data_IF_132506532899
#
_entry.id   IF_132506532899
#
_cell.length_a   1.000
_cell.length_b   1.000
_cell.length_c   1.000
_cell.angle_alpha   90.00
_cell.angle_beta   90.00
_cell.angle_gamma   90.00
#
_symmetry.space_group_name_H-M   'P 1'
#
loop_
_entity.id
_entity.type
_entity.pdbx_description
1 polymer ?
#
# COMPACT_ATOMS: atom_id res chain seq x y z
N UNK A 1 9.97 6.96 -12.72
CA UNK A 1 7.88 6.43 -11.91
C UNK A 1 8.25 6.87 -10.88
N UNK A 2 7.23 6.96 -10.09
CA UNK A 2 6.80 7.51 -8.74
C UNK A 2 5.78 6.62 -8.07
N UNK A 3 6.10 5.80 -6.91
CA UNK A 3 5.20 5.18 -6.24
C UNK A 3 5.03 5.80 -4.86
N UNK A 4 3.88 5.97 -4.60
CA UNK A 4 3.58 6.67 -3.55
C UNK A 4 2.93 4.93 -2.18
N UNK A 5 3.82 5.23 -1.31
CA UNK A 5 4.04 4.57 -0.31
C UNK A 5 3.15 4.87 1.21
N UNK A 6 1.88 4.62 1.37
CA UNK A 6 0.84 5.07 2.59
C UNK A 6 1.20 4.28 3.30
N UNK A 7 1.84 4.23 4.46
CA UNK A 7 2.03 3.61 5.56
C UNK A 7 2.00 3.58 6.77
N UNK A 8 0.61 3.05 7.40
CA UNK A 8 0.06 3.31 8.75
C UNK A 8 1.01 2.39 9.93
N UNK A 9 1.65 2.64 10.56
CA UNK A 9 2.81 1.69 10.94
C UNK A 9 2.99 2.34 12.30
N UNK A 10 2.24 1.96 13.42
CA UNK A 10 1.79 2.18 14.69
C UNK A 10 2.39 1.36 15.68
N UNK A 11 3.41 0.79 15.33
CA UNK A 11 4.29 -0.41 16.37
C UNK A 11 5.65 -0.76 15.86
N UNK A 12 6.72 -0.86 16.73
CA UNK A 12 7.97 -1.28 16.07
C UNK A 12 7.58 -2.43 14.87
N UNK A 13 6.71 -3.73 14.97
CA UNK A 13 6.83 -4.05 13.95
C UNK A 13 6.18 -4.02 12.64
N UNK A 14 5.03 -2.76 12.64
CA UNK A 14 4.58 -2.41 11.44
C UNK A 14 5.91 -1.26 10.74
N UNK A 15 6.89 -1.08 11.41
CA UNK A 15 7.95 0.01 11.14
C UNK A 15 9.13 -0.70 10.63
N UNK A 16 8.79 -1.91 11.09
CA UNK A 16 10.31 -3.03 10.54
C UNK A 16 9.71 -3.39 9.40
N UNK A 17 8.00 -3.45 8.78
CA UNK A 17 7.80 -3.68 7.48
C UNK A 17 8.19 -2.62 6.82
N UNK A 18 7.84 -1.22 7.14
CA UNK A 18 7.67 -0.30 6.54
C UNK A 18 9.56 0.11 6.09
N UNK A 19 10.41 -0.29 6.77
CA UNK A 19 11.56 0.33 6.57
C UNK A 19 12.44 -0.95 5.94
N UNK A 20 11.72 -2.19 6.17
CA UNK A 20 12.24 -2.95 4.86
C UNK A 20 12.09 -2.96 3.69
N UNK A 21 10.58 -2.47 3.19
CA UNK A 21 9.93 -2.16 2.36
C UNK A 21 10.49 -0.51 1.52
N UNK A 22 11.53 0.09 2.35
CA UNK A 22 11.97 1.30 2.18
C UNK A 22 13.74 0.74 1.32
N UNK A 23 14.03 0.01 1.83
CA UNK A 23 15.54 -0.71 1.97
C UNK A 23 15.49 -1.59 1.07
N UNK A 24 14.46 -2.57 0.50
CA UNK A 24 14.12 -3.20 -0.91
C UNK A 24 14.16 -1.78 -2.00
N UNK A 25 13.50 -1.40 -2.13
CA UNK A 25 13.12 -0.17 -3.14
C UNK A 25 14.47 0.47 -3.07
N UNK A 26 15.05 0.42 -2.26
CA UNK A 26 16.61 1.79 -2.20
C UNK A 26 17.54 0.85 -3.09
N UNK A 27 17.85 -0.49 -3.82
CA UNK A 27 18.94 -1.16 -4.14
C UNK A 27 18.62 -0.55 -5.74
N UNK A 28 20.32 -1.14 -6.05
CA UNK A 28 20.31 -0.17 -7.48
C UNK A 28 19.34 -0.77 -8.95
N UNK A 29 19.02 -1.71 -8.81
CA UNK A 29 17.91 -2.94 -9.70
C UNK A 29 16.40 -1.45 -9.26
N UNK A 30 15.91 -0.98 -8.79
CA UNK A 30 14.79 0.08 -8.30
C UNK A 30 15.24 1.86 -9.11
N UNK A 31 16.70 1.81 -9.21
CA UNK A 31 16.77 4.10 -9.71
C UNK A 31 16.42 3.97 -10.24
N UNK A 32 15.11 3.59 -11.45
CA UNK A 32 14.31 3.93 -12.07
C UNK A 32 12.71 4.49 -11.07
N UNK A 33 12.63 4.32 -9.97
CA UNK A 33 11.54 4.34 -9.25
C UNK A 33 12.10 5.33 -7.76
N UNK A 34 11.27 6.44 -8.16
CA UNK A 34 11.53 7.00 -6.78
C UNK A 34 10.18 7.13 -5.71
N UNK A 35 10.73 6.54 -4.34
CA UNK A 35 9.58 5.51 -3.32
C UNK A 35 9.23 7.03 -2.51
N UNK A 36 8.10 7.70 -2.47
CA UNK A 36 7.78 8.61 -1.18
C UNK A 36 6.65 7.93 -0.08
N UNK A 37 7.43 7.74 0.57
CA UNK A 37 6.57 7.41 2.22
C UNK A 37 6.10 8.03 2.43
N UNK A 38 4.97 7.87 3.06
CA UNK A 38 4.14 8.81 4.02
C UNK A 38 3.17 8.14 4.65
N UNK A 39 2.84 8.47 5.93
CA UNK A 39 1.24 7.77 7.12
C UNK A 39 0.35 8.13 6.34
N UNK A 40 -0.69 7.75 6.41
CA UNK A 40 -1.66 8.18 5.79
C UNK A 40 -2.35 9.26 6.40
N UNK A 41 -2.38 10.20 7.48
CA UNK A 41 -2.46 11.61 7.96
C UNK A 41 -2.09 12.14 7.24
N UNK A 42 -0.42 12.01 7.03
CA UNK A 42 0.00 12.98 6.58
C UNK A 42 0.41 12.98 5.30
N UNK A 43 -0.82 11.74 4.21
CA UNK A 43 -0.95 12.31 2.90
C UNK A 43 -2.08 12.72 1.95
N UNK A 44 -1.80 13.47 0.85
CA UNK A 44 -3.38 14.19 0.83
C UNK A 44 -3.61 13.50 -1.15
N UNK A 45 -4.73 13.86 -1.70
CA UNK A 45 -4.66 13.36 -3.16
C UNK A 45 -3.72 13.73 -3.70
N UNK A 46 -3.50 14.89 -3.82
CA UNK A 46 -2.12 15.33 -4.61
C UNK A 46 -0.71 14.28 -4.48
N UNK A 47 -0.62 13.79 -3.51
CA UNK A 47 0.68 13.13 -3.41
C UNK A 47 0.46 11.67 -4.02
N UNK A 48 -1.08 11.60 -4.17
CA UNK A 48 -1.61 9.91 -5.22
C UNK A 48 -1.50 10.58 -6.87
N UNK A 49 -2.32 11.82 -7.27
CA UNK A 49 -2.26 12.51 -8.49
C UNK A 49 -0.83 12.38 -8.77
N UNK A 50 0.17 12.54 -8.44
CA UNK A 50 1.99 12.37 -9.19
C UNK A 50 1.96 11.11 -9.19
N UNK A 51 1.72 10.02 -8.66
CA UNK A 51 2.04 8.37 -8.55
C UNK A 51 2.03 7.58 -9.43
N UNK A 52 3.01 6.59 -10.06
CA UNK A 52 2.17 5.78 -10.97
C UNK A 52 1.90 4.27 -10.56
N UNK A 53 1.92 4.39 -9.01
CA UNK A 53 1.61 3.16 -8.68
C UNK A 53 1.19 3.78 -6.99
N UNK A 54 0.42 2.62 -6.31
CA UNK A 54 0.32 3.28 -4.97
C UNK A 54 0.47 1.20 -4.35
N UNK A 55 1.87 1.58 -2.88
CA UNK A 55 1.55 0.79 -1.84
C UNK A 55 0.85 1.08 -1.02
N UNK A 56 0.06 0.20 -0.44
CA UNK A 56 -0.49 0.50 1.27
C UNK A 56 0.08 -0.39 2.36
N UNK A 57 0.37 0.18 3.03
CA UNK A 57 0.44 -0.80 4.00
C UNK A 57 -0.37 -0.28 5.71
N UNK A 58 -1.83 -0.84 5.94
CA UNK A 58 -2.35 -0.98 6.78
C UNK A 58 -2.63 -2.12 8.14
N UNK A 59 -3.03 -1.61 9.18
CA UNK A 59 -3.33 -2.63 10.12
C UNK A 59 -5.24 -3.05 9.97
N UNK A 60 -5.22 -4.32 10.38
CA UNK A 60 -6.88 -4.12 10.46
C UNK A 60 -7.00 -3.95 12.21
N UNK A 61 -7.71 -3.15 12.02
CA UNK A 61 -8.25 -3.00 13.91
C UNK A 61 -9.53 -2.97 14.04
N UNK A 62 -9.87 -4.19 14.91
CA UNK A 62 -11.55 -4.09 15.43
C UNK A 62 -12.33 -4.30 14.21
N UNK A 63 -11.99 -4.84 13.50
CA UNK A 63 -12.48 -5.70 11.88
C UNK A 63 -12.28 -5.21 10.78
N UNK A 64 -11.69 -4.38 11.12
CA UNK A 64 -11.84 -3.26 9.84
C UNK A 64 -10.12 -2.41 9.37
N UNK A 65 -9.99 -1.64 8.58
CA UNK A 65 -8.82 -0.92 8.16
C UNK A 65 -8.68 -0.14 9.33
N UNK A 66 -7.47 0.49 9.49
CA UNK A 66 -7.02 1.29 11.08
C UNK A 66 -7.60 2.47 10.22
N UNK A 67 -7.96 3.88 11.07
CA UNK A 67 -8.84 4.74 10.90
C UNK A 67 -8.50 5.96 10.02
N UNK A 68 -6.99 5.78 10.72
CA UNK A 68 -6.27 6.70 9.32
C UNK A 68 -5.97 6.40 8.13
N UNK A 69 -5.77 5.57 7.91
CA UNK A 69 -5.69 4.75 6.92
C UNK A 69 -7.22 5.33 5.78
N UNK A 70 -8.61 4.65 6.46
CA UNK A 70 -9.75 5.14 5.97
C UNK A 70 -9.80 6.65 5.61
N UNK A 71 -9.32 7.47 6.90
CA UNK A 71 -9.38 8.79 6.76
C UNK A 71 -9.03 9.12 5.48
N UNK A 72 -7.31 8.78 5.01
CA UNK A 72 -7.24 9.28 3.82
C UNK A 72 -8.03 9.29 2.62
N UNK A 73 -8.53 7.74 2.37
CA UNK A 73 -9.57 7.93 1.47
C UNK A 73 -11.10 8.53 1.56
N UNK A 74 -11.29 8.94 2.48
CA UNK A 74 -12.42 9.62 2.57
C UNK A 74 -12.24 11.24 2.12
N UNK A 75 -10.95 11.50 2.52
CA UNK A 75 -10.55 13.11 2.28
C UNK A 75 -9.93 13.05 0.83
N UNK A 76 -9.54 12.12 0.38
CA UNK A 76 -9.06 12.05 -0.90
C UNK A 76 -10.38 11.89 -2.39
N UNK A 77 -11.47 11.25 -1.98
CA UNK A 77 -12.08 10.35 -2.86
C UNK A 77 -12.57 10.88 -3.94
N UNK A 78 -13.05 12.26 -3.82
CA UNK A 78 -14.14 12.82 -4.84
C UNK A 78 -12.83 13.79 -5.48
N UNK A 79 -11.77 13.87 -5.07
CA UNK A 79 -10.20 14.51 -5.98
C UNK A 79 -9.71 13.87 -6.90
N UNK A 80 -9.99 12.55 -6.74
CA UNK A 80 -9.53 11.18 -7.47
C UNK A 80 -10.14 10.46 -7.96
N UNK A 81 -11.22 10.52 -7.91
CA UNK A 81 -12.71 9.87 -8.38
C UNK A 81 -12.27 10.39 -10.07
N UNK A 82 -12.16 9.12 -10.59
CA UNK A 82 -11.93 9.41 -12.38
C UNK A 82 -10.21 9.71 -12.77
N UNK A 83 -9.85 10.24 -11.88
CA UNK A 83 -8.58 10.78 -12.39
C UNK A 83 -7.67 9.86 -12.52
N UNK A 84 -7.27 8.86 -12.11
CA UNK A 84 -5.89 7.73 -12.05
C UNK A 84 -6.85 6.14 -12.43
N UNK A 85 -7.59 6.25 -13.65
CA UNK A 85 -7.80 4.65 -13.88
C UNK A 85 -7.44 3.83 -14.05
N UNK A 86 -7.15 2.68 -13.34
CA UNK A 86 -5.94 1.53 -13.94
C UNK A 86 -4.95 1.94 -12.88
N UNK A 87 -4.99 2.62 -11.95
CA UNK A 87 -3.76 2.89 -11.05
C UNK A 87 -3.04 1.10 -10.29
N UNK A 88 -1.76 1.12 -10.40
CA UNK A 88 -1.49 -0.33 -10.12
C UNK A 88 -1.33 -0.21 -8.17
N UNK A 89 -1.92 -0.93 -7.96
CA UNK A 89 -2.01 -0.74 -6.28
C UNK A 89 -1.43 -2.39 -5.96
N UNK A 90 -0.30 -2.07 -4.82
CA UNK A 90 -0.23 -3.60 -4.16
C UNK A 90 -0.12 -3.44 -2.40
N UNK A 91 -0.88 -4.32 -1.43
CA UNK A 91 -1.73 -4.04 0.00
C UNK A 91 -1.07 -5.04 0.76
N UNK A 92 -0.76 -4.52 1.68
CA UNK A 92 -0.30 -5.01 2.62
C UNK A 92 -0.63 -5.04 4.29
N UNK A 93 -1.71 -6.28 4.50
CA UNK A 93 -2.82 -5.64 5.58
C UNK A 93 -2.07 -6.52 6.71
N UNK A 94 -1.67 -6.25 7.85
CA UNK A 94 -1.66 -6.86 9.21
C UNK A 94 -2.58 -7.02 9.95
N UNK A 95 -2.54 -7.90 10.22
CA UNK A 95 -4.03 -8.59 11.25
C UNK A 95 -3.61 -9.40 12.27
N UNK A 96 -4.37 -9.32 13.14
CA UNK A 96 -4.26 -10.57 14.55
C UNK A 96 -5.30 -11.62 14.36
N UNK A 97 -6.32 -11.15 13.60
CA UNK A 97 -7.22 -12.37 13.05
C UNK A 97 -6.89 -12.40 11.74
N UNK A 98 -7.65 -12.84 10.83
CA UNK A 98 -7.89 -13.47 9.72
C UNK A 98 -7.71 -12.07 8.50
N UNK A 99 -8.49 -10.90 8.30
CA UNK A 99 -7.98 -9.63 7.81
C UNK A 99 -8.95 -9.45 6.73
N UNK A 100 -9.53 -10.32 6.68
CA UNK A 100 -10.70 -10.50 5.57
C UNK A 100 -11.49 -9.15 4.66
N UNK A 101 -12.11 -8.63 6.41
CA UNK A 101 -13.01 -7.93 6.29
C UNK A 101 -11.99 -6.77 6.01
N UNK A 102 -11.30 -6.43 6.54
CA UNK A 102 -10.40 -5.13 6.05
C UNK A 102 -9.69 -5.01 4.51
N UNK A 103 -9.56 -6.39 4.06
CA UNK A 103 -9.60 -7.04 2.52
C UNK A 103 -10.60 -6.82 1.33
N UNK A 104 -11.62 -6.96 2.23
CA UNK A 104 -12.79 -6.48 1.05
C UNK A 104 -13.52 -4.95 1.42
N UNK A 105 -13.22 -4.39 2.51
CA UNK A 105 -13.28 -3.05 2.31
C UNK A 105 -11.97 -1.71 1.25
N UNK A 106 -11.03 -2.74 1.12
CA UNK A 106 -10.07 -2.29 0.50
C UNK A 106 -10.17 -2.45 -1.40
N UNK A 107 -10.73 -3.59 -1.61
CA UNK A 107 -11.23 -3.87 -2.79
C UNK A 107 -12.18 -3.18 -3.33
N UNK A 108 -12.90 -2.82 -2.31
CA UNK A 108 -14.45 -1.98 -2.87
C UNK A 108 -14.21 -0.42 -2.67
N UNK A 109 -12.95 0.22 -2.50
CA UNK A 109 -12.35 1.30 -2.36
C UNK A 109 -11.77 1.63 -4.09
N UNK A 110 -10.64 0.38 -4.14
CA UNK A 110 -10.52 0.60 -5.22
C UNK A 110 -11.24 0.03 -6.67
N UNK A 111 -11.99 -0.70 -6.31
CA UNK A 111 -12.89 -1.00 -7.73
C UNK A 111 -13.59 0.32 -8.09
N UNK A 112 -14.01 1.34 -6.58
CA UNK A 112 -14.93 2.22 -6.37
C UNK A 112 -13.87 3.91 -7.49
N UNK A 113 -12.97 3.19 -7.17
CA UNK A 113 -11.89 4.24 -8.17
C UNK A 113 -11.35 3.96 -9.15
N UNK A 114 -11.67 3.11 -9.91
CA UNK A 114 -10.78 2.09 -10.75
C UNK A 114 -9.40 1.73 -11.09
N UNK A 115 -8.96 1.79 -9.93
CA UNK A 115 -7.80 1.37 -9.25
C UNK A 115 -7.56 -0.40 -9.72
N UNK A 116 -6.40 -0.74 -10.22
CA UNK A 116 -5.87 -2.53 -10.21
C UNK A 116 -5.52 -2.61 -9.54
N UNK A 117 -5.36 -3.77 -8.29
CA UNK A 117 -4.77 -4.47 -7.68
C UNK A 117 -4.19 -5.31 -8.74
N UNK A 118 -2.53 -5.75 -8.28
CA UNK A 118 -1.65 -6.27 -9.02
C UNK A 118 -1.98 -7.82 -8.76
N UNK A 119 -2.30 -8.04 -7.67
CA UNK A 119 -2.36 -9.47 -6.97
C UNK A 119 -3.14 -9.42 -5.70
N UNK A 120 -3.85 -10.71 -5.59
CA UNK A 120 -4.22 -10.65 -4.55
C UNK A 120 -3.90 -10.05 -3.22
N UNK A 121 -4.78 -9.04 -2.05
CA UNK A 121 -4.40 -7.94 -1.20
C UNK A 121 -3.58 -8.99 -0.27
N UNK A 122 -2.33 -8.97 0.09
CA UNK A 122 -0.99 -9.58 1.38
C UNK A 122 -2.06 -9.04 2.59
N UNK A 123 -2.12 -10.79 3.54
CA UNK A 123 -2.71 -10.53 4.29
C UNK A 123 -1.33 -10.96 5.32
N UNK A 124 -1.35 -10.31 6.51
CA UNK A 124 0.24 -10.77 7.10
C UNK A 124 -0.70 -10.89 8.59
N UNK A 125 -1.05 -12.20 8.93
CA UNK A 125 -1.89 -12.56 9.74
C UNK A 125 -1.62 -13.31 11.19
N UNK A 126 -1.80 -12.90 12.04
CA UNK A 126 -1.78 -13.92 12.93
C UNK A 126 -0.55 -13.64 14.32
N UNK A 127 0.27 -14.30 14.71
CA UNK A 127 1.62 -13.44 15.58
C UNK A 127 2.37 -13.07 15.13
N UNK A 128 3.32 -12.34 15.04
CA UNK A 128 4.11 -11.78 14.81
C UNK A 128 4.84 -12.96 13.77
N UNK A 129 5.43 -12.87 12.34
CA UNK A 129 6.14 -13.87 12.04
C UNK A 129 7.49 -12.90 10.97
N UNK A 130 8.54 -13.44 10.92
CA UNK A 130 9.44 -12.66 10.60
C UNK A 130 9.73 -12.86 9.04
N UNK A 131 8.77 -14.22 8.73
CA UNK A 131 8.39 -14.79 6.80
C UNK A 131 7.92 -13.15 6.40
N UNK A 132 6.94 -12.23 7.53
CA UNK A 132 6.29 -10.84 6.69
C UNK A 132 7.08 -10.30 6.76
N UNK A 133 8.60 -9.85 7.13
CA UNK A 133 9.34 -8.84 6.19
C UNK A 133 9.54 -9.57 4.42
N UNK A 134 9.73 -10.87 3.88
CA UNK A 134 10.16 -11.22 3.10
C UNK A 134 8.89 -10.80 1.90
N UNK A 135 7.69 -11.15 2.57
CA UNK A 135 6.42 -11.14 1.97
C UNK A 135 6.32 -8.99 1.69
N UNK A 136 6.84 -8.73 2.62
CA UNK A 136 6.35 -7.25 2.13
C UNK A 136 7.11 -6.65 1.09
N UNK A 137 8.35 -6.89 1.17
CA UNK A 137 9.61 -6.86 -0.12
C UNK A 137 8.83 -7.61 -1.31
N UNK A 138 8.58 -8.29 -1.39
CA UNK A 138 8.23 -9.49 -2.56
C UNK A 138 6.88 -8.23 -3.04
N UNK A 139 6.14 -8.02 -2.51
CA UNK A 139 4.87 -7.47 -2.56
C UNK A 139 5.39 -5.81 -3.57
N UNK A 140 6.26 -5.21 -2.52
CA UNK A 140 6.66 -4.06 -2.96
C UNK A 140 7.72 -3.38 -4.23
N UNK A 141 8.50 -5.04 -4.36
CA UNK A 141 9.26 -4.76 -5.39
C UNK A 141 8.77 -5.19 -6.71
N UNK A 142 7.42 -6.55 -6.67
CA UNK A 142 6.80 -6.76 -7.76
C UNK A 142 5.93 -5.61 -8.15
N UNK A 143 5.65 -4.70 -7.59
CA UNK A 143 4.66 -3.12 -8.05
C UNK A 143 5.76 -2.64 -8.68
N UNK A 144 6.86 -2.45 -8.27
CA UNK A 144 7.97 -1.22 -8.64
C UNK A 144 8.40 -1.91 -9.80
N UNK A 145 8.91 -2.77 -10.07
CA UNK A 145 9.08 -3.64 -11.45
C UNK A 145 8.35 -3.57 -12.39
N UNK A 146 6.83 -3.89 -12.08
CA UNK A 146 6.14 -3.76 -13.25
C UNK A 146 5.80 -2.10 -13.68
N UNK A 147 5.61 -1.35 -12.71
CA UNK A 147 5.27 0.03 -12.69
C UNK A 147 6.53 0.41 -13.47
N UNK A 148 7.94 0.58 -13.25
CA UNK A 148 9.01 0.68 -14.24
C UNK A 148 8.75 0.34 -15.40
N UNK A 149 8.85 -1.13 -15.82
CA UNK A 149 8.46 -1.66 -16.77
C UNK A 149 7.52 -1.55 -17.51
N UNK A 150 6.37 -0.61 -17.26
CA UNK A 150 5.15 -0.41 -17.57
C UNK A 150 4.17 -1.18 -17.96
N UNK A 151 4.26 -2.40 -17.51
CA UNK A 151 3.69 -3.54 -17.60
C UNK A 151 1.38 -3.08 -17.12
N UNK A 152 1.86 -2.29 -15.64
CA UNK A 152 0.48 -2.00 -15.33
C UNK A 152 -0.64 -1.01 -16.04
#
# INVERSE_FOLDING_TARGET
>A
KHILFLAHAPSDNTRRLRDAVRDALSQPEFDGVELRVLAPQDAAASDLMRADGLLLLTTENIGYMAGLTKDFFDRSYDDLLEQKPGLPVATLIRAGLDGTATRRALERIYRAQGWRPISALTILHGGWDEGFVGQAQDAAMALAAGVEAGIF
#
